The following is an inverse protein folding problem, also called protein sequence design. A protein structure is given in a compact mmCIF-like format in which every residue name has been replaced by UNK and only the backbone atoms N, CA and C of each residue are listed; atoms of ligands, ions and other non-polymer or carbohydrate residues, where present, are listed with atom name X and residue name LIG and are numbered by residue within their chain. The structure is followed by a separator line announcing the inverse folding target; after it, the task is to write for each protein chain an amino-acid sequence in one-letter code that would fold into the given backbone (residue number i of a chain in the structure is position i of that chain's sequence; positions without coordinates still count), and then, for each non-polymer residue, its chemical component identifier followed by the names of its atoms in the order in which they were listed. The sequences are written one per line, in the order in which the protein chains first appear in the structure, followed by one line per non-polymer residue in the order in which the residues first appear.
data_IF_050828549426
#
_entry.id   IF_050828549426
#
_cell.length_a   1.000
_cell.length_b   1.000
_cell.length_c   1.000
_cell.angle_alpha   90.00
_cell.angle_beta   90.00
_cell.angle_gamma   90.00
#
_symmetry.space_group_name_H-M   'P 1'
#
loop_
_entity.id
_entity.type
_entity.pdbx_description
1 polymer ?
#
# COMPACT_ATOMS: atom_id res chain seq x y z
N UNK A 1 -11.45 5.79 9.92
CA UNK A 1 -12.12 7.56 10.06
C UNK A 1 -13.11 8.57 9.54
N UNK A 2 -13.49 7.40 8.58
CA UNK A 2 -14.60 8.40 7.25
C UNK A 2 -14.07 9.13 6.61
N UNK A 3 -14.76 10.26 6.09
CA UNK A 3 -14.12 11.10 5.64
C UNK A 3 -14.13 12.29 6.10
N UNK A 4 -12.47 12.91 5.52
CA UNK A 4 -11.87 13.85 6.16
C UNK A 4 -11.65 14.98 4.72
N UNK A 5 -10.98 16.07 5.16
CA UNK A 5 -10.30 17.10 4.45
C UNK A 5 -8.98 16.47 4.08
N UNK A 6 -8.62 16.84 2.75
CA UNK A 6 -7.35 16.09 1.69
C UNK A 6 -6.37 16.64 2.91
N UNK A 7 -6.39 17.82 3.17
CA UNK A 7 -5.16 18.52 3.84
C UNK A 7 -4.56 17.68 5.22
N UNK A 8 -5.70 16.74 5.84
CA UNK A 8 -4.92 15.77 6.72
C UNK A 8 -4.83 14.39 6.27
N UNK A 9 -4.42 14.10 5.05
CA UNK A 9 -4.66 13.05 4.42
C UNK A 9 -3.11 12.70 4.60
N UNK A 10 -1.67 13.37 4.43
CA UNK A 10 -0.51 13.32 5.01
C UNK A 10 -0.35 13.00 6.37
N UNK A 11 -0.75 13.51 7.40
CA UNK A 11 -0.82 13.59 8.30
C UNK A 11 -0.93 12.03 8.93
N UNK A 12 -2.20 11.45 8.65
CA UNK A 12 -2.28 10.01 8.72
C UNK A 12 -1.62 9.18 8.22
N UNK A 13 -1.12 9.33 6.89
CA UNK A 13 0.05 8.70 6.09
C UNK A 13 1.01 8.69 7.06
N UNK A 14 2.05 10.11 7.54
CA UNK A 14 2.85 10.04 8.51
C UNK A 14 2.58 8.98 10.18
N UNK A 15 1.81 9.12 10.07
CA UNK A 15 1.50 8.28 11.49
C UNK A 15 0.79 6.71 11.53
N UNK A 16 0.87 6.79 10.38
CA UNK A 16 1.10 4.95 9.98
C UNK A 16 2.49 4.06 9.66
N UNK A 17 2.45 2.86 9.84
CA UNK A 17 3.47 2.38 9.67
C UNK A 17 3.40 1.37 8.53
N UNK A 18 2.67 1.04 7.78
CA UNK A 18 2.02 0.35 6.64
C UNK A 18 0.87 0.59 6.08
N UNK A 19 1.52 1.16 4.93
CA UNK A 19 -0.33 1.37 3.62
C UNK A 19 -0.03 0.00 2.80
N UNK A 20 -1.60 -0.10 2.72
CA UNK A 20 -2.15 -1.21 2.07
C UNK A 20 -3.52 -1.07 0.95
N UNK A 21 -3.17 -0.82 -0.25
CA UNK A 21 -4.01 -1.02 -1.15
C UNK A 21 -4.71 -2.60 -2.12
N UNK A 22 -5.37 -3.01 -1.10
CA UNK A 22 -6.20 -4.52 -1.66
C UNK A 22 -7.19 -4.48 -2.91
N UNK A 23 -6.99 -3.31 -3.86
CA UNK A 23 -7.96 -3.15 -4.62
C UNK A 23 -8.05 -4.07 -5.42
N UNK A 24 -9.58 -4.48 -5.89
CA UNK A 24 -9.67 -5.29 -7.14
C UNK A 24 -9.69 -5.17 -8.86
N UNK A 25 -9.41 -3.66 -8.86
CA UNK A 25 -9.28 -2.54 -10.22
C UNK A 25 -8.78 -1.43 -9.71
N UNK A 26 -7.47 -0.82 -10.59
CA UNK A 26 -7.31 0.57 -10.02
C UNK A 26 -6.42 0.86 -11.78
N UNK A 27 -6.87 2.30 -12.19
CA UNK A 27 -6.17 3.10 -12.70
C UNK A 27 -4.86 3.07 -12.82
N UNK A 28 -4.24 4.23 -12.46
CA UNK A 28 -2.63 4.86 -11.97
C UNK A 28 -2.73 5.42 -10.33
N UNK A 29 -2.94 4.48 -9.47
CA UNK A 29 -3.46 4.95 -8.28
C UNK A 29 -2.15 5.56 -7.37
N UNK A 30 -2.62 7.31 -7.61
CA UNK A 30 -1.53 8.13 -7.16
C UNK A 30 -1.49 8.03 -5.57
N UNK A 31 -2.11 7.48 -5.14
CA UNK A 31 -2.54 7.31 -3.28
C UNK A 31 -1.40 6.54 -2.72
N UNK A 32 -0.83 5.50 -3.73
CA UNK A 32 0.17 5.00 -3.77
C UNK A 32 1.16 5.53 -3.59
N UNK A 33 1.64 6.61 -4.39
CA UNK A 33 2.77 7.66 -4.70
C UNK A 33 2.77 8.44 -3.36
N UNK A 34 1.66 8.83 -3.31
CA UNK A 34 1.86 9.72 -1.82
C UNK A 34 2.25 9.17 -0.61
N UNK A 35 1.56 7.75 -0.17
CA UNK A 35 2.34 6.74 0.88
C UNK A 35 3.29 6.42 0.49
N UNK A 36 3.89 5.97 -0.63
CA UNK A 36 5.84 6.46 -0.96
C UNK A 36 6.37 7.60 -0.43
N UNK A 37 5.60 8.47 -0.72
CA UNK A 37 6.42 10.54 -0.51
C UNK A 37 6.41 9.87 1.03
N UNK A 38 5.21 9.45 1.70
CA UNK A 38 5.56 9.96 3.02
C UNK A 38 6.41 8.65 3.73
N UNK A 39 7.02 7.99 3.00
CA UNK A 39 8.14 6.92 3.65
C UNK A 39 7.41 5.48 4.01
N UNK A 40 6.08 5.49 3.21
CA UNK A 40 5.18 4.25 4.02
C UNK A 40 6.01 3.21 3.44
N UNK A 41 6.64 2.07 3.89
CA UNK A 41 6.58 0.39 3.10
C UNK A 41 4.78 0.12 2.57
N UNK A 42 4.62 -0.24 1.52
CA UNK A 42 3.53 -0.71 0.40
C UNK A 42 3.50 -1.68 0.30
N UNK A 43 1.86 -2.42 0.54
CA UNK A 43 1.60 -3.91 0.16
C UNK A 43 0.49 -3.43 -0.91
N UNK A 44 0.28 -3.85 -1.92
CA UNK A 44 -0.68 -3.78 -2.68
C UNK A 44 -1.00 -4.95 -3.68
N UNK A 45 -2.29 -5.15 -4.53
CA UNK A 45 -2.74 -6.29 -5.07
C UNK A 45 -1.96 -5.99 -6.82
N UNK A 46 -1.75 -6.88 -7.56
CA UNK A 46 -0.98 -7.14 -8.68
C UNK A 46 -2.16 -6.53 -9.74
N UNK A 47 -2.60 -5.06 -9.79
CA UNK A 47 -3.90 -4.75 -11.06
C UNK A 47 -3.50 -3.31 -10.60
N UNK A 48 -4.06 -3.03 -12.24
CA UNK A 48 -3.83 -1.70 -13.12
C UNK A 48 -2.21 -1.46 -13.16
N UNK A 49 -2.47 -0.14 -13.28
CA UNK A 49 -0.86 0.06 -12.87
C UNK A 49 0.30 -0.04 -11.60
N UNK A 50 -0.37 -0.93 -10.66
CA UNK A 50 0.44 -0.79 -9.49
C UNK A 50 1.97 -1.87 -10.32
N UNK A 51 1.70 -2.43 -11.03
CA UNK A 51 3.52 -3.33 -11.44
C UNK A 51 4.18 -2.38 -12.12
N UNK A 52 3.62 -0.84 -11.83
CA UNK A 52 4.96 -0.16 -12.74
C UNK A 52 5.39 1.07 -11.82
N UNK A 53 4.64 0.67 -10.60
CA UNK A 53 5.04 1.83 -9.69
C UNK A 53 5.86 0.88 -8.25
N UNK A 54 5.39 -0.21 -8.06
CA UNK A 54 6.26 -0.96 -6.97
C UNK A 54 6.61 -2.35 -7.67
N UNK A 55 8.29 -2.05 -7.07
CA UNK A 55 9.24 -3.28 -7.80
C UNK A 55 9.39 -4.05 -6.45
N UNK A 56 8.58 -5.19 -6.46
CA UNK A 56 8.59 -6.57 -5.72
C UNK A 56 9.90 -6.68 -4.39
N UNK A 57 9.69 -6.55 -3.58
CA UNK A 57 11.14 -6.28 -2.76
C UNK A 57 11.91 -5.12 -2.23
N UNK A 58 11.37 -4.33 -3.68
CA UNK A 58 12.54 -2.84 -3.39
C UNK A 58 11.79 -1.50 -3.21
N UNK A 59 10.75 -1.52 -3.44
CA UNK A 59 9.73 -0.57 -2.39
C UNK A 59 8.45 -0.90 -2.11
N UNK A 60 8.15 -1.99 -2.17
CA UNK A 60 6.98 -2.87 -1.95
C UNK A 60 6.60 -4.04 -2.01
N UNK A 61 5.42 -4.55 -1.92
CA UNK A 61 5.24 -5.90 -2.34
C UNK A 61 3.85 -5.70 -3.37
N UNK A 62 3.54 -6.89 -4.10
CA UNK A 62 2.59 -6.65 -4.95
C UNK A 62 2.29 -7.99 -4.19
N UNK A 63 0.98 -8.43 -4.06
CA UNK A 63 -0.33 -9.85 -3.80
C UNK A 63 -0.99 -10.09 -5.22
N UNK A 64 -1.67 -11.13 -5.28
CA UNK A 64 -2.71 -11.49 -5.72
C UNK A 64 -4.04 -10.90 -5.23
N UNK A 65 -4.64 -10.34 -6.14
CA UNK A 65 -6.31 -10.23 -6.00
C UNK A 65 -6.74 -11.03 -5.50
N UNK A 66 -8.10 -11.03 -4.49
CA UNK A 66 -8.64 -12.03 -3.91
C UNK A 66 -7.68 -12.80 -2.79
N UNK A 67 -6.20 -12.80 -2.61
CA UNK A 67 -5.92 -13.69 -1.74
C UNK A 67 -5.27 -13.30 -0.50
N UNK A 68 -6.28 -13.38 0.49
CA UNK A 68 -5.92 -12.25 1.55
C UNK A 68 -4.80 -13.22 2.78
N UNK A 69 -4.71 -14.28 2.00
CA UNK A 69 -3.70 -15.35 2.56
C UNK A 69 -2.58 -14.54 2.48
N UNK A 70 -1.86 -14.35 0.97
CA UNK A 70 -0.61 -13.54 0.33
C UNK A 70 -1.00 -11.87 1.48
N UNK A 71 -1.81 -11.72 1.41
CA UNK A 71 -2.23 -10.53 1.57
C UNK A 71 -1.15 -10.42 3.26
N UNK A 72 -1.90 -10.99 3.94
CA UNK A 72 -1.81 -11.21 5.55
C UNK A 72 -0.22 -11.33 5.64
N UNK A 73 -0.24 -12.04 4.73
CA UNK A 73 1.67 -12.67 4.99
C UNK A 73 2.90 -11.11 4.79
N UNK A 74 2.54 -10.58 3.83
CA UNK A 74 3.04 -9.42 3.35
C UNK A 74 2.90 -8.42 4.37
N UNK A 75 2.29 -8.15 4.86
CA UNK A 75 1.56 -6.86 5.81
C UNK A 75 2.12 -7.42 7.46
N UNK A 76 2.18 -8.76 7.55
CA UNK A 76 3.17 -9.19 9.22
C UNK A 76 4.51 -9.39 8.38
N UNK A 77 4.78 -9.70 7.26
CA UNK A 77 6.68 -9.52 7.20
C UNK A 77 6.84 -8.24 7.69
N UNK A 78 5.98 -7.14 7.24
CA UNK A 78 6.42 -5.82 7.41
C UNK A 78 5.86 -5.13 9.42
N UNK A 79 5.16 -5.73 9.76
CA UNK A 79 4.60 -5.16 11.02
C UNK A 79 5.86 -6.02 11.93
N UNK A 80 6.33 -7.50 11.68
CA UNK A 80 7.26 -7.91 12.65
C UNK A 80 8.49 -7.89 11.78
N UNK A 81 9.69 -7.10 11.44
CA UNK A 81 10.74 -7.13 11.60
C UNK A 81 11.51 -8.16 12.46
N UNK A 82 11.81 -9.11 12.10
CA UNK A 82 12.63 -10.54 13.44
C UNK A 82 11.63 -11.21 13.88
#
# INVERSE_FOLDING_TARGET
IGEINNSLVPEYLIESDIFVLPSLSEGFPVVVLEAMASGLPVVATNVGGLPEIIQENKNGFLVEPQNPRDLAKKILFLLNPF
#
